data_IF_691373273337
#
_entry.id   IF_691373273337
#
_cell.length_a   1.000
_cell.length_b   1.000
_cell.length_c   1.000
_cell.angle_alpha   90.00
_cell.angle_beta   90.00
_cell.angle_gamma   90.00
#
_symmetry.space_group_name_H-M   'P 1'
#
loop_
_entity.id
_entity.type
_entity.pdbx_description
1 polymer ?
#
# COMPACT_ATOMS: atom_id res chain seq x y z
N UNK A 1 16.35 56.80 -0.05
CA UNK A 1 17.34 55.67 -0.40
C UNK A 1 17.29 54.70 0.51
N UNK A 2 17.67 54.40 2.03
CA UNK A 2 17.58 53.62 2.73
C UNK A 2 16.46 52.31 3.12
N UNK A 3 16.00 53.02 2.93
CA UNK A 3 14.27 52.37 3.29
C UNK A 3 13.78 50.87 2.09
N UNK A 4 14.12 51.54 0.76
CA UNK A 4 13.85 50.34 -0.05
C UNK A 4 14.80 49.35 -0.42
N UNK A 5 16.14 49.99 0.07
CA UNK A 5 17.53 48.93 -0.30
C UNK A 5 16.56 47.85 1.14
N UNK A 6 16.39 47.84 2.30
CA UNK A 6 16.21 47.09 3.68
C UNK A 6 15.09 45.94 2.78
N UNK A 7 14.03 46.42 2.30
CA UNK A 7 12.60 46.16 1.99
C UNK A 7 13.59 44.75 0.52
N UNK A 8 14.06 45.47 -0.01
CA UNK A 8 14.61 44.98 -1.21
C UNK A 8 15.44 42.91 -0.46
N UNK A 9 16.20 43.65 0.21
CA UNK A 9 17.23 42.83 0.99
C UNK A 9 16.50 41.70 1.47
N UNK A 10 15.59 42.06 2.35
CA UNK A 10 14.75 41.23 3.13
C UNK A 10 13.71 40.49 2.18
N UNK A 11 13.25 40.89 0.85
CA UNK A 11 12.52 40.24 0.11
C UNK A 11 13.15 39.15 -0.93
N UNK A 12 14.65 39.63 -0.89
CA UNK A 12 15.81 38.26 -1.72
C UNK A 12 16.11 37.25 -0.88
N UNK A 13 16.19 37.45 0.55
CA UNK A 13 16.30 36.57 1.76
C UNK A 13 15.04 35.68 1.92
N UNK A 14 14.06 36.40 1.72
CA UNK A 14 12.46 35.34 1.75
C UNK A 14 12.39 34.97 0.69
N UNK A 15 12.43 35.21 -1.03
CA UNK A 15 12.53 34.43 -1.90
C UNK A 15 13.30 33.04 -1.63
N UNK A 16 14.80 33.43 -1.14
CA UNK A 16 15.99 32.42 -1.31
C UNK A 16 15.40 31.13 -0.10
N UNK A 17 14.78 31.67 0.80
CA UNK A 17 14.09 30.56 1.84
C UNK A 17 13.31 30.05 1.08
N UNK A 18 12.27 30.85 0.15
CA UNK A 18 11.08 29.90 -0.62
C UNK A 18 11.97 28.76 -1.55
N UNK A 19 13.08 28.67 -2.12
CA UNK A 19 13.87 28.54 -3.54
C UNK A 19 14.10 26.99 -3.44
N UNK A 20 13.96 26.55 -1.76
CA UNK A 20 14.43 25.33 -1.50
C UNK A 20 13.14 24.12 -2.31
N UNK A 21 12.95 24.62 -3.68
CA UNK A 21 11.74 23.38 -3.67
C UNK A 21 12.96 22.37 -4.24
N UNK A 22 12.32 21.35 -3.66
CA UNK A 22 13.61 20.09 -3.95
C UNK A 22 13.08 19.60 -4.54
N UNK A 23 13.54 18.94 -6.29
CA UNK A 23 13.22 19.10 -6.91
C UNK A 23 12.43 17.76 -7.34
N UNK A 24 11.35 17.04 -7.12
CA UNK A 24 11.26 16.07 -7.47
C UNK A 24 11.67 14.72 -8.00
N UNK A 25 13.30 14.44 -6.70
CA UNK A 25 13.45 13.11 -7.16
C UNK A 25 13.11 12.22 -6.56
N UNK A 26 13.59 11.07 -7.16
CA UNK A 26 13.12 9.64 -7.42
C UNK A 26 14.32 9.34 -5.72
N UNK A 27 13.80 8.52 -4.80
CA UNK A 27 14.74 8.31 -3.88
C UNK A 27 14.71 6.45 -3.62
N UNK A 28 15.72 5.81 -3.42
CA UNK A 28 16.22 4.51 -3.59
C UNK A 28 16.35 4.11 -1.67
N UNK A 29 15.86 3.12 -1.81
CA UNK A 29 15.83 2.56 -0.48
C UNK A 29 17.16 2.06 -0.50
N UNK A 30 18.33 2.18 0.37
CA UNK A 30 19.75 1.48 0.53
C UNK A 30 19.33 0.16 1.22
N UNK A 31 19.12 -0.86 1.04
CA UNK A 31 18.84 -1.90 1.17
C UNK A 31 20.35 -2.89 2.52
N UNK A 32 21.22 -2.01 2.65
CA UNK A 32 22.58 -2.56 3.25
C UNK A 32 22.37 -1.59 4.72
N UNK A 33 22.25 -2.68 5.74
CA UNK A 33 22.40 -2.07 6.86
C UNK A 33 21.12 -2.99 8.05
N UNK A 34 22.07 -3.14 9.55
CA UNK A 34 20.63 -4.01 10.09
C UNK A 34 19.32 -2.43 10.92
N UNK A 35 19.57 -1.67 10.12
CA UNK A 35 18.66 -0.39 10.55
C UNK A 35 17.43 -0.61 9.63
N UNK A 36 16.41 -1.10 9.93
CA UNK A 36 15.47 -0.76 8.67
C UNK A 36 14.46 0.38 9.01
N UNK A 37 14.90 1.34 9.96
CA UNK A 37 13.99 2.32 9.84
C UNK A 37 13.84 3.41 8.65
N UNK A 38 12.72 3.72 8.68
CA UNK A 38 12.26 4.50 7.29
C UNK A 38 12.67 5.95 7.48
N UNK A 39 12.93 6.88 9.00
CA UNK A 39 13.59 7.76 9.24
C UNK A 39 14.91 7.76 9.53
N UNK A 40 15.73 6.83 8.92
CA UNK A 40 16.78 6.88 8.98
C UNK A 40 17.59 7.31 7.71
N UNK A 41 18.06 8.67 7.20
CA UNK A 41 18.52 8.69 5.40
C UNK A 41 19.98 8.17 5.54
N UNK A 42 20.30 7.63 6.06
CA UNK A 42 21.55 6.68 5.72
C UNK A 42 20.78 5.20 5.21
N UNK A 43 19.88 4.89 4.98
CA UNK A 43 18.50 4.26 4.37
C UNK A 43 18.13 4.77 2.96
N UNK A 44 18.50 6.11 2.51
CA UNK A 44 18.31 6.18 1.44
C UNK A 44 19.50 6.83 -0.12
N UNK A 45 19.44 6.50 -1.07
CA UNK A 45 20.08 7.93 -1.57
C UNK A 45 18.85 8.56 -2.93
N UNK A 46 19.96 9.31 -2.95
CA UNK A 46 19.34 10.25 -4.46
C UNK A 46 19.37 9.22 -5.43
N UNK A 47 18.59 8.66 -6.37
CA UNK A 47 18.42 7.91 -7.79
C UNK A 47 19.82 6.73 -7.70
N UNK A 48 19.78 6.85 -8.48
CA UNK A 48 21.57 5.88 -9.46
C UNK A 48 22.61 6.78 -9.19
N UNK A 49 22.87 6.98 -7.48
CA UNK A 49 24.42 7.50 -6.98
C UNK A 49 24.49 8.77 -6.32
N UNK A 50 23.08 9.64 -6.19
CA UNK A 50 23.32 10.77 -5.46
C UNK A 50 23.59 10.71 -4.39
N UNK A 51 24.33 11.44 -3.54
CA UNK A 51 24.24 11.52 -1.62
C UNK A 51 23.22 11.25 -0.72
N UNK A 52 23.37 10.66 -0.08
CA UNK A 52 22.46 10.26 0.83
C UNK A 52 21.50 11.89 1.05
N UNK A 53 19.98 11.64 1.58
CA UNK A 53 19.25 12.89 1.42
C UNK A 53 18.95 13.50 2.78
N UNK A 54 19.39 14.60 2.96
CA UNK A 54 19.35 15.35 4.14
C UNK A 54 18.17 15.62 4.63
N UNK A 55 16.93 15.03 3.93
CA UNK A 55 15.50 14.64 4.88
C UNK A 55 14.93 13.83 4.20
N UNK A 56 13.74 13.07 5.00
CA UNK A 56 13.00 11.93 4.32
C UNK A 56 12.42 12.46 3.30
N UNK A 57 11.53 11.79 2.48
CA UNK A 57 10.88 12.16 1.26
C UNK A 57 9.33 12.76 2.06
N UNK A 58 9.42 14.34 1.70
CA UNK A 58 8.24 15.26 1.77
C UNK A 58 7.08 14.88 0.78
N UNK A 59 5.36 15.19 0.83
CA UNK A 59 4.55 14.78 0.09
C UNK A 59 4.63 16.39 -0.94
N UNK A 60 5.46 17.12 -0.57
CA UNK A 60 5.71 18.58 -0.94
C UNK A 60 6.49 18.40 -2.79
N UNK A 61 7.16 17.46 -2.91
CA UNK A 61 7.21 17.62 -4.14
C UNK A 61 6.44 16.94 -5.35
N UNK A 62 6.22 17.54 -6.03
CA UNK A 62 5.04 17.01 -7.07
C UNK A 62 5.65 15.73 -7.90
N UNK A 63 6.29 14.49 -7.94
CA UNK A 63 6.71 13.93 -8.96
C UNK A 63 7.99 13.16 -8.30
N UNK A 64 8.63 13.11 -6.75
CA UNK A 64 9.26 12.16 -6.29
C UNK A 64 8.64 10.92 -6.03
N UNK A 65 9.00 10.00 -7.01
CA UNK A 65 9.10 8.52 -6.65
C UNK A 65 9.36 7.93 -5.18
N UNK A 66 9.23 7.40 -4.09
CA UNK A 66 10.00 6.32 -3.36
C UNK A 66 10.32 5.16 -3.52
N UNK A 67 11.49 4.42 -4.20
CA UNK A 67 11.36 2.92 -4.51
C UNK A 67 12.21 2.62 -3.30
N UNK A 68 11.52 1.49 -3.03
CA UNK A 68 12.39 0.44 -2.28
C UNK A 68 13.09 -0.85 -3.22
N UNK A 69 14.03 -0.51 -3.26
CA UNK A 69 15.19 -1.55 -3.42
C UNK A 69 15.91 -2.71 -2.73
N UNK A 70 15.81 -3.86 -3.20
CA UNK A 70 16.99 -4.58 -1.91
C UNK A 70 17.55 -4.89 -3.25
N UNK A 71 18.77 -4.96 -3.11
CA UNK A 71 19.94 -6.01 -3.57
C UNK A 71 20.39 -7.21 -2.82
N UNK A 72 20.71 -8.42 -3.83
CA UNK A 72 20.44 -9.06 -3.31
C UNK A 72 20.92 -10.10 -2.21
N UNK A 73 21.34 -9.44 -0.80
CA UNK A 73 22.43 -9.19 0.42
C UNK A 73 21.37 -9.22 1.33
N UNK A 74 20.43 -8.59 1.14
CA UNK A 74 19.62 -7.62 2.67
C UNK A 74 18.10 -8.85 2.13
N UNK A 75 17.56 -8.87 3.40
CA UNK A 75 16.62 -9.92 3.97
C UNK A 75 15.14 -8.52 4.45
N UNK A 76 15.76 -7.52 4.63
CA UNK A 76 14.78 -6.79 5.00
C UNK A 76 14.49 -5.45 4.24
N UNK A 77 13.45 -4.53 4.18
CA UNK A 77 13.08 -3.66 3.74
C UNK A 77 12.61 -2.52 4.71
N UNK A 78 12.20 -1.29 4.53
CA UNK A 78 11.91 -0.34 5.35
C UNK A 78 10.74 -0.74 5.99
N UNK A 79 11.14 0.05 7.55
CA UNK A 79 9.90 -0.67 8.66
C UNK A 79 9.93 0.93 9.09
N UNK A 80 8.13 1.30 9.36
CA UNK A 80 7.29 2.15 9.68
C UNK A 80 7.01 2.05 11.45
N UNK A 81 7.74 1.92 12.12
CA UNK A 81 6.81 1.61 13.69
C UNK A 81 5.67 3.03 14.36
N UNK A 82 4.78 2.10 15.31
CA UNK A 82 4.27 2.89 16.29
C UNK A 82 4.91 4.54 16.34
N UNK A 83 3.87 5.41 15.94
CA UNK A 83 4.82 6.74 16.55
C UNK A 83 5.33 7.67 15.24
N UNK A 84 5.55 7.02 14.04
CA UNK A 84 6.10 7.32 13.10
C UNK A 84 4.94 7.89 11.48
N UNK A 85 5.24 9.01 11.24
CA UNK A 85 4.08 9.02 10.52
C UNK A 85 5.16 9.63 9.11
N UNK A 86 4.93 8.76 8.47
CA UNK A 86 6.05 8.21 7.08
C UNK A 86 5.25 8.96 5.30
N UNK A 87 5.71 9.42 4.81
CA UNK A 87 5.32 10.24 3.54
C UNK A 87 6.05 9.76 2.30
N UNK A 88 5.01 10.11 1.01
CA UNK A 88 5.30 9.76 0.18
C UNK A 88 4.57 10.19 -1.27
N UNK A 89 5.56 10.86 -2.52
CA UNK A 89 4.12 10.86 -3.56
C UNK A 89 4.10 10.00 -4.38
N UNK A 90 4.83 9.36 -4.51
CA UNK A 90 4.95 7.98 -4.91
C UNK A 90 5.05 6.75 -4.57
N UNK A 91 4.91 5.46 -3.69
CA UNK A 91 5.60 4.38 -3.35
C UNK A 91 5.72 3.37 -4.16
N UNK A 92 6.76 2.60 -4.43
CA UNK A 92 6.78 1.98 -5.64
C UNK A 92 7.24 0.67 -4.94
N UNK A 93 6.99 -0.81 -4.90
CA UNK A 93 7.75 -1.68 -3.58
C UNK A 93 8.07 -2.99 -4.63
N UNK A 94 9.67 -2.53 -5.06
CA UNK A 94 9.93 -4.14 -6.28
C UNK A 94 11.33 -3.91 -6.50
N UNK A 95 12.01 -5.43 -6.74
CA UNK A 95 13.54 -5.32 -6.52
C UNK A 95 14.65 -4.56 -7.65
N UNK A 96 15.83 -4.54 -7.54
CA UNK A 96 16.19 -3.27 -8.42
C UNK A 96 16.62 -3.94 -9.54
N UNK A 97 17.06 -5.47 -9.45
CA UNK A 97 17.75 -6.12 -10.37
C UNK A 97 17.01 -7.86 -11.13
N UNK A 98 17.03 -7.86 -11.95
CA UNK A 98 16.69 -9.76 -12.62
C UNK A 98 16.83 -9.95 -11.73
N UNK A 99 16.21 -11.02 -11.10
CA UNK A 99 16.54 -12.08 -10.01
C UNK A 99 16.37 -11.38 -8.54
N UNK A 100 16.10 -9.94 -8.31
CA UNK A 100 16.66 -9.63 -6.77
C UNK A 100 15.30 -10.56 -6.07
N UNK A 101 16.06 -10.72 -4.50
CA UNK A 101 14.96 -10.78 -3.70
C UNK A 101 13.32 -9.91 -3.68
N UNK A 102 12.76 -10.57 -2.91
CA UNK A 102 11.45 -9.74 -2.86
C UNK A 102 11.36 -8.33 -1.75
N UNK A 103 11.29 -7.53 -2.28
CA UNK A 103 11.66 -6.17 -1.89
C UNK A 103 10.42 -5.56 -1.00
N UNK A 104 10.13 -5.84 0.73
CA UNK A 104 9.49 -5.81 1.73
C UNK A 104 9.16 -4.21 2.23
N UNK A 105 8.17 -3.35 1.93
CA UNK A 105 7.97 -2.87 3.22
C UNK A 105 6.95 -3.43 4.62
N UNK A 106 7.35 -2.61 5.62
CA UNK A 106 6.49 -2.96 6.94
C UNK A 106 5.48 -2.05 7.61
N UNK A 107 4.76 -1.69 7.82
CA UNK A 107 3.61 -0.80 8.53
C UNK A 107 3.61 -1.62 9.67
N UNK A 108 4.13 -1.72 10.84
CA UNK A 108 3.91 -2.12 12.10
C UNK A 108 3.47 -0.71 13.22
N UNK A 109 2.03 -0.47 13.48
CA UNK A 109 1.30 0.74 13.83
C UNK A 109 2.14 2.31 13.69
N UNK A 110 2.80 2.77 12.63
CA UNK A 110 3.05 4.26 12.16
C UNK A 110 1.75 4.54 11.33
N UNK A 111 2.26 5.57 10.45
CA UNK A 111 1.19 5.62 9.92
C UNK A 111 2.08 6.15 8.37
N UNK A 112 1.88 6.01 6.93
CA UNK A 112 1.88 5.92 5.53
C UNK A 112 1.02 7.27 4.89
N UNK A 113 1.32 8.11 4.63
CA UNK A 113 0.48 8.87 3.78
C UNK A 113 1.24 9.01 2.25
N UNK A 114 0.74 8.23 1.14
CA UNK A 114 1.06 8.21 -0.11
C UNK A 114 0.41 9.24 -1.20
N UNK A 115 0.73 10.27 -1.49
CA UNK A 115 -0.14 11.13 -2.01
C UNK A 115 -0.68 10.94 -3.67
N UNK A 116 0.06 9.91 -4.12
CA UNK A 116 -0.65 9.42 -5.40
C UNK A 116 -1.36 7.74 -5.42
N UNK A 117 -0.06 7.16 -6.03
CA UNK A 117 -0.52 5.82 -5.85
C UNK A 117 0.69 4.69 -4.73
N UNK A 118 0.15 3.50 -4.49
CA UNK A 118 0.86 2.35 -4.47
C UNK A 118 1.12 1.31 -5.28
N UNK A 119 2.51 0.97 -5.73
CA UNK A 119 2.73 0.10 -6.78
C UNK A 119 3.33 -1.61 -6.06
N UNK A 120 2.98 -2.82 -5.42
CA UNK A 120 3.57 -3.49 -5.50
C UNK A 120 3.58 -4.83 -6.23
N UNK A 121 4.93 -4.83 -6.63
CA UNK A 121 5.63 -5.87 -7.95
C UNK A 121 5.66 -4.94 -8.96
N UNK A 122 6.58 -3.91 -8.88
CA UNK A 122 6.70 -2.46 -9.58
C UNK A 122 8.13 -2.67 -10.35
N UNK A 123 7.42 -2.73 -12.33
CA UNK A 123 9.12 -2.69 -12.93
C UNK A 123 9.34 -1.55 -13.73
N UNK A 124 10.34 -1.02 -14.46
CA UNK A 124 10.80 -0.63 -15.72
C UNK A 124 10.98 -1.71 -16.95
N UNK A 125 11.40 -3.10 -16.36
CA UNK A 125 12.31 -3.62 -17.71
C UNK A 125 12.84 -5.10 -16.92
N UNK A 126 12.21 -5.51 -15.64
CA UNK A 126 12.83 -6.94 -15.60
C UNK A 126 11.49 -7.27 -14.49
N UNK A 127 12.28 -8.77 -13.77
CA UNK A 127 10.99 -9.49 -13.23
C UNK A 127 11.52 -9.16 -11.57
N UNK A 128 10.54 -8.11 -11.19
CA UNK A 128 10.75 -7.57 -9.79
C UNK A 128 9.57 -7.62 -9.18
N UNK A 129 9.52 -8.50 -7.75
CA UNK A 129 8.77 -8.63 -6.96
C UNK A 129 8.81 -8.26 -5.78
N UNK A 130 7.89 -7.95 -5.26
CA UNK A 130 7.57 -6.85 -3.58
C UNK A 130 6.91 -7.06 -3.17
N UNK A 131 6.65 -6.81 -1.41
CA UNK A 131 5.46 -6.86 -0.51
C UNK A 131 5.37 -6.06 0.14
N UNK A 132 4.24 -5.72 0.69
CA UNK A 132 3.63 -4.35 1.70
C UNK A 132 3.01 -5.68 2.62
N UNK A 133 3.41 -5.33 3.90
CA UNK A 133 3.46 -5.85 5.16
C UNK A 133 2.80 -5.35 6.35
N UNK A 134 1.41 -5.39 6.74
CA UNK A 134 0.76 -4.40 7.34
C UNK A 134 0.01 -4.87 8.80
N UNK A 135 1.04 -4.99 10.05
CA UNK A 135 0.64 -5.34 10.99
C UNK A 135 -0.17 -4.57 11.50
N UNK A 136 -0.23 -3.57 11.38
CA UNK A 136 -0.97 -2.64 12.29
C UNK A 136 -1.04 -0.77 11.73
N UNK A 137 -1.64 -0.20 12.17
CA UNK A 137 -1.33 1.24 11.89
C UNK A 137 -2.27 1.52 10.91
N UNK A 138 -2.21 2.93 10.12
CA UNK A 138 -2.65 3.47 8.80
C UNK A 138 -2.16 3.93 8.01
N UNK A 139 -2.26 3.38 6.60
CA UNK A 139 -1.77 3.80 5.17
C UNK A 139 -3.64 5.07 4.39
N UNK A 140 -2.67 5.91 4.01
CA UNK A 140 -3.76 6.91 3.24
C UNK A 140 -3.02 6.76 2.02
N UNK A 141 -4.18 6.25 0.96
CA UNK A 141 -3.55 6.71 -0.95
C UNK A 141 -4.10 7.64 -0.94
N UNK A 142 -3.59 8.62 -2.34
CA UNK A 142 -4.48 9.61 -2.52
C UNK A 142 -4.57 11.08 -2.31
N UNK A 143 -4.31 11.59 -1.23
CA UNK A 143 -4.20 12.84 -0.34
C UNK A 143 -4.17 13.76 -1.24
N UNK A 144 -3.42 13.72 -2.59
CA UNK A 144 -3.04 15.03 -3.62
C UNK A 144 -4.52 14.72 -4.53
N UNK A 145 -4.83 16.18 -4.52
CA UNK A 145 -5.78 16.28 -5.03
C UNK A 145 -5.79 16.67 -6.53
N UNK A 146 -4.82 15.91 -7.30
CA UNK A 146 -4.26 16.00 -8.51
C UNK A 146 -5.21 15.29 -9.33
N UNK A 147 -5.67 16.20 -10.04
CA UNK A 147 -6.76 15.74 -11.52
C UNK A 147 -6.16 14.69 -12.52
N UNK A 148 -5.60 13.57 -11.93
CA UNK A 148 -4.43 12.19 -12.41
C UNK A 148 -5.40 10.99 -12.13
N UNK A 149 -6.06 10.82 -13.70
CA UNK A 149 -7.01 9.24 -13.31
C UNK A 149 -6.45 8.08 -12.93
N UNK A 150 -5.32 7.61 -12.56
CA UNK A 150 -4.62 7.19 -11.68
C UNK A 150 -4.48 7.62 -10.58
N UNK A 151 -4.31 8.20 -9.48
CA UNK A 151 -4.36 8.72 -8.37
C UNK A 151 -5.03 8.04 -7.50
N UNK A 152 -4.94 7.72 -6.07
CA UNK A 152 -5.26 7.18 -5.35
C UNK A 152 -5.31 5.66 -4.95
N UNK A 153 -4.66 5.14 -5.91
CA UNK A 153 -4.76 3.83 -6.25
C UNK A 153 -3.81 3.02 -5.38
N UNK A 154 -4.05 1.59 -5.20
CA UNK A 154 -3.44 0.94 -4.77
C UNK A 154 -2.95 -0.66 -5.38
N UNK A 155 -1.83 -0.85 -6.00
CA UNK A 155 -1.92 -2.02 -7.34
C UNK A 155 -1.19 -2.84 -6.50
N UNK A 156 -1.71 -3.70 -6.65
CA UNK A 156 -1.12 -5.63 -6.22
C UNK A 156 -0.60 -6.33 -7.08
N UNK A 157 0.43 -6.69 -7.97
CA UNK A 157 1.19 -6.76 -9.15
C UNK A 157 0.38 -5.57 -10.28
N UNK A 158 1.21 -4.51 -9.87
CA UNK A 158 1.10 -3.69 -10.72
C UNK A 158 2.65 -3.27 -11.32
N UNK A 159 2.92 -4.15 -12.45
CA UNK A 159 4.13 -3.79 -13.67
C UNK A 159 3.47 -3.02 -14.33
N UNK A 160 4.25 -1.79 -14.90
CA UNK A 160 4.47 -1.20 -15.89
C UNK A 160 4.62 -1.46 -17.44
N UNK A 161 5.25 -2.60 -17.50
CA UNK A 161 5.99 -3.19 -18.87
C UNK A 161 5.71 -4.05 -19.35
N UNK A 162 4.98 -4.07 -20.81
CA UNK A 162 4.38 -5.40 -21.25
C UNK A 162 6.06 -6.38 -21.61
N UNK A 163 5.24 -7.59 -20.84
CA UNK A 163 6.33 -8.63 -21.22
C UNK A 163 7.45 -9.21 -19.77
N UNK A 164 7.19 -8.09 -18.60
CA UNK A 164 8.10 -8.24 -17.41
C UNK A 164 7.33 -9.06 -16.56
N UNK A 165 6.96 -10.42 -15.75
CA UNK A 165 6.30 -11.20 -14.83
C UNK A 165 7.08 -10.10 -13.89
N UNK A 166 5.66 -9.83 -12.95
CA UNK A 166 5.98 -8.74 -11.56
C UNK A 166 4.62 -9.64 -10.73
N UNK A 167 5.61 -9.78 -9.18
CA UNK A 167 4.84 -10.50 -8.52
C UNK A 167 4.46 -9.03 -7.13
N UNK A 168 3.15 -8.31 -6.79
CA UNK A 168 3.16 -8.09 -5.83
C UNK A 168 2.24 -8.83 -4.65
N UNK A 169 2.62 -8.76 -3.37
CA UNK A 169 2.15 -9.46 -2.31
C UNK A 169 1.83 -8.41 -1.28
N UNK A 170 0.77 -8.49 -0.45
CA UNK A 170 -0.15 -7.78 0.38
C UNK A 170 -0.17 -8.91 1.71
N UNK A 171 0.39 -8.78 2.46
CA UNK A 171 0.24 -9.30 3.81
C UNK A 171 -0.39 -8.01 4.86
N UNK A 172 -1.33 -8.30 5.25
CA UNK A 172 -2.37 -7.73 6.58
C UNK A 172 -2.74 -8.47 7.38
N UNK A 173 -2.51 -7.83 9.06
CA UNK A 173 -2.96 -8.43 9.52
C UNK A 173 -3.45 -7.91 10.83
N UNK A 174 -3.66 -6.41 10.53
CA UNK A 174 -4.17 -5.26 10.98
C UNK A 174 -4.40 -4.35 10.48
N UNK A 175 -4.95 -3.33 11.08
CA UNK A 175 -4.42 -1.76 10.91
C UNK A 175 -5.47 -1.06 9.95
N UNK A 176 -5.24 -0.21 9.27
CA UNK A 176 -5.94 0.48 7.65
C UNK A 176 -5.80 0.95 7.03
N UNK A 177 -5.72 0.58 5.85
CA UNK A 177 -5.80 0.84 4.20
C UNK A 177 -6.64 1.92 3.74
N UNK A 178 -6.38 3.13 3.51
CA UNK A 178 -7.61 4.13 2.86
C UNK A 178 -7.30 4.28 1.33
N UNK A 179 -7.78 3.14 0.42
CA UNK A 179 -7.71 3.65 -0.99
C UNK A 179 -8.65 4.70 -1.36
N UNK A 180 -8.26 5.92 -1.45
CA UNK A 180 -9.22 7.10 -2.41
C UNK A 180 -10.29 6.41 -3.73
N UNK A 181 -9.62 5.34 -4.61
CA UNK A 181 -9.94 4.88 -5.63
C UNK A 181 -10.15 3.46 -5.98
N UNK A 182 -9.05 3.03 -6.47
CA UNK A 182 -9.60 1.52 -6.73
C UNK A 182 -8.13 0.68 -5.98
N UNK A 183 -8.95 -0.35 -5.53
CA UNK A 183 -7.69 -1.76 -4.83
C UNK A 183 -7.51 -2.48 -6.65
N UNK A 184 -6.55 -2.33 -7.11
CA UNK A 184 -6.43 -3.01 -8.19
C UNK A 184 -5.41 -4.20 -8.05
N UNK A 185 -5.76 -5.27 -8.55
CA UNK A 185 -5.03 -6.62 -8.56
C UNK A 185 -4.81 -6.78 -9.99
N UNK A 186 -3.49 -7.26 -10.45
CA UNK A 186 -2.93 -7.91 -11.70
C UNK A 186 -3.29 -6.67 -12.93
N UNK A 187 -2.08 -5.83 -12.80
CA UNK A 187 -2.60 -4.67 -13.82
C UNK A 187 -2.09 -4.93 -15.24
N UNK A 188 -1.54 -5.86 -15.45
CA UNK A 188 -0.78 -6.14 -16.52
C UNK A 188 -0.94 -7.90 -16.86
N UNK A 189 -0.48 -7.49 -18.25
CA UNK A 189 -0.40 -9.33 -18.62
C UNK A 189 0.24 -10.26 -17.82
N UNK A 190 0.91 -10.04 -17.52
CA UNK A 190 2.40 -10.58 -16.67
C UNK A 190 2.06 -10.02 -15.20
N UNK A 191 1.45 -9.52 -14.90
CA UNK A 191 1.50 -8.83 -13.33
C UNK A 191 0.53 -10.06 -12.72
N UNK A 192 1.43 -10.64 -11.61
CA UNK A 192 0.84 -11.20 -10.55
C UNK A 192 0.50 -10.72 -9.17
N UNK A 193 -1.01 -10.87 -8.64
CA UNK A 193 -1.42 -9.70 -7.40
C UNK A 193 -1.61 -10.94 -6.47
N UNK A 194 -1.17 -10.70 -5.12
CA UNK A 194 -1.45 -11.56 -4.08
C UNK A 194 -1.84 -10.70 -3.15
N UNK A 195 -3.02 -11.14 -1.91
CA UNK A 195 -3.13 -10.43 -1.12
C UNK A 195 -3.78 -11.61 0.29
N UNK A 196 -3.43 -11.74 1.38
CA UNK A 196 -3.62 -12.59 2.75
C UNK A 196 -3.89 -11.49 3.88
N UNK A 197 -5.41 -10.84 4.43
CA UNK A 197 -5.96 -10.44 4.67
C UNK A 197 -6.64 -11.00 6.00
N UNK A 198 -5.87 -11.27 6.87
CA UNK A 198 -6.27 -11.82 8.42
C UNK A 198 -6.83 -11.05 9.23
N UNK A 199 -6.77 -9.95 8.90
CA UNK A 199 -7.21 -8.50 10.08
C UNK A 199 -7.25 -7.21 9.91
N UNK A 200 -8.06 -6.52 10.05
CA UNK A 200 -7.79 -5.38 9.98
C UNK A 200 -8.56 -4.93 8.48
N UNK A 201 -8.81 -3.34 8.25
CA UNK A 201 -9.85 -3.01 7.29
C UNK A 201 -9.04 -2.43 5.81
N UNK A 202 -9.31 -2.66 4.49
CA UNK A 202 -9.55 -1.74 3.32
C UNK A 202 -10.55 -1.30 3.08
N UNK A 203 -10.56 0.40 2.80
CA UNK A 203 -11.56 1.19 2.17
C UNK A 203 -11.30 1.53 0.79
N UNK A 204 -12.03 1.08 -0.45
CA UNK A 204 -11.36 1.55 -1.40
C UNK A 204 -12.90 1.81 -2.15
N UNK A 205 -12.85 2.98 -3.25
CA UNK A 205 -13.95 3.20 -3.98
C UNK A 205 -14.40 1.86 -5.31
N UNK A 206 -13.44 1.07 -5.56
CA UNK A 206 -13.24 0.14 -6.80
C UNK A 206 -12.53 -1.13 -6.12
N UNK A 207 -12.98 -2.60 -6.67
CA UNK A 207 -11.97 -3.45 -5.86
C UNK A 207 -12.11 -3.83 -8.28
N UNK A 208 -10.73 -4.00 -8.42
CA UNK A 208 -10.75 -4.60 -9.78
C UNK A 208 -9.53 -5.77 -9.82
N UNK A 209 -10.18 -6.83 -10.30
CA UNK A 209 -9.07 -7.82 -10.55
C UNK A 209 -8.95 -8.41 -12.15
N UNK A 210 -7.64 -8.50 -12.51
CA UNK A 210 -7.54 -8.51 -13.65
C UNK A 210 -7.46 -7.38 -14.99
N UNK A 211 -7.54 -6.19 -14.29
CA UNK A 211 -7.34 -4.89 -15.03
C UNK A 211 -6.81 -4.73 -16.13
N UNK A 212 -6.80 -4.41 -17.48
CA UNK A 212 -6.36 -3.92 -18.55
C UNK A 212 -6.06 -5.17 -19.48
N UNK A 213 -6.27 -6.16 -18.86
CA UNK A 213 -6.04 -7.49 -19.85
C UNK A 213 -5.21 -8.50 -19.05
N UNK A 214 -4.94 -8.13 -17.63
CA UNK A 214 -4.48 -8.77 -16.84
C UNK A 214 -4.77 -10.25 -17.02
N UNK A 215 -3.53 -10.96 -17.31
CA UNK A 215 -3.58 -12.80 -17.35
C UNK A 215 -2.36 -13.50 -16.53
N UNK A 216 -2.93 -12.62 -15.60
CA UNK A 216 -1.54 -12.93 -14.49
C UNK A 216 -2.42 -13.66 -13.61
N UNK A 217 -1.79 -14.22 -12.21
CA UNK A 217 -2.64 -15.19 -11.31
C UNK A 217 -2.90 -14.13 -10.19
N UNK A 218 -4.11 -14.14 -10.41
CA UNK A 218 -4.81 -12.90 -8.90
C UNK A 218 -5.16 -14.06 -7.43
N UNK A 219 -5.13 -13.43 -6.43
CA UNK A 219 -5.36 -14.08 -5.42
C UNK A 219 -5.86 -13.35 -4.20
N UNK A 220 -7.39 -13.03 -3.87
CA UNK A 220 -7.57 -12.36 -2.59
C UNK A 220 -7.77 -13.02 -1.36
N UNK A 221 -7.32 -13.60 -0.56
CA UNK A 221 -7.74 -14.41 0.84
C UNK A 221 -7.83 -13.68 1.62
N UNK A 222 -9.57 -13.65 2.42
CA UNK A 222 -9.75 -13.19 3.14
C UNK A 222 -9.72 -14.29 4.80
N UNK A 223 -8.83 -13.93 5.87
CA UNK A 223 -8.95 -14.59 7.24
C UNK A 223 -9.39 -14.01 8.45
N UNK A 224 -9.67 -14.61 9.35
CA UNK A 224 -10.26 -14.06 10.50
C UNK A 224 -10.86 -12.61 10.86
N UNK A 225 -10.01 -11.97 11.06
CA UNK A 225 -10.63 -10.59 11.08
C UNK A 225 -10.87 -9.36 9.91
N UNK A 226 -10.35 -9.44 8.74
CA UNK A 226 -10.05 -9.46 7.99
C UNK A 226 -11.39 -8.76 6.75
N UNK A 227 -11.20 -7.72 6.60
CA UNK A 227 -12.16 -7.00 5.85
C UNK A 227 -12.02 -6.05 4.69
N UNK A 228 -12.97 -6.02 3.40
CA UNK A 228 -12.57 -5.01 2.76
C UNK A 228 -13.77 -4.02 2.68
N UNK A 229 -13.93 -2.96 2.62
CA UNK A 229 -15.23 -2.08 2.23
C UNK A 229 -15.37 -0.98 0.89
N UNK A 230 -15.86 -1.39 0.25
CA UNK A 230 -16.34 -0.86 -1.26
C UNK A 230 -17.33 0.55 -1.39
N UNK A 231 -17.19 1.50 -1.98
CA UNK A 231 -18.08 2.34 -2.14
C UNK A 231 -19.39 1.84 -3.60
N UNK A 232 -20.41 2.09 -3.17
CA UNK A 232 -21.65 1.86 -4.46
C UNK A 232 -22.33 0.34 -3.50
N UNK A 233 -22.77 -0.13 -4.17
CA UNK A 233 -23.34 -1.39 -4.54
C UNK A 233 -22.49 -2.27 -5.11
N UNK A 234 -21.32 -3.31 -5.22
CA UNK A 234 -20.66 -4.18 -5.55
C UNK A 234 -20.94 -5.70 -5.93
N UNK A 235 -22.64 -5.91 -5.18
CA UNK A 235 -22.72 -7.51 -5.05
C UNK A 235 -22.15 -8.16 -6.16
N UNK A 236 -22.82 -8.03 -6.90
CA UNK A 236 -22.58 -8.80 -8.16
C UNK A 236 -21.06 -9.06 -8.99
N UNK A 237 -20.48 -7.47 -8.95
CA UNK A 237 -19.29 -7.96 -9.12
C UNK A 237 -18.41 -8.64 -8.53
N UNK A 238 -18.80 -8.95 -6.71
CA UNK A 238 -17.65 -9.52 -6.01
C UNK A 238 -18.27 -11.22 -5.86
N UNK A 239 -19.51 -11.30 -5.94
CA UNK A 239 -20.19 -12.63 -6.89
C UNK A 239 -19.51 -13.05 -8.10
N UNK A 240 -19.11 -12.15 -9.12
CA UNK A 240 -18.38 -12.93 -10.03
C UNK A 240 -17.12 -13.09 -9.60
N UNK A 241 -16.15 -12.11 -8.88
CA UNK A 241 -14.86 -12.39 -8.53
C UNK A 241 -14.88 -13.92 -7.91
N UNK A 242 -15.85 -14.31 -6.90
CA UNK A 242 -15.68 -15.04 -6.27
C UNK A 242 -16.09 -16.32 -6.87
N UNK A 243 -17.04 -16.43 -7.81
CA UNK A 243 -17.00 -17.56 -9.03
C UNK A 243 -15.98 -17.69 -9.91
N UNK A 244 -14.93 -16.71 -10.11
CA UNK A 244 -13.58 -17.44 -10.86
C UNK A 244 -12.66 -17.48 -9.66
N UNK A 245 -13.11 -17.83 -8.54
CA UNK A 245 -11.93 -18.04 -7.56
C UNK A 245 -10.52 -16.87 -7.40
N UNK A 246 -11.21 -15.89 -7.64
CA UNK A 246 -9.78 -14.95 -7.70
C UNK A 246 -10.20 -14.28 -5.94
N UNK A 247 -11.51 -14.32 -4.95
CA UNK A 247 -11.57 -14.08 -3.92
C UNK A 247 -12.12 -15.21 -2.95
N UNK A 248 -11.31 -15.55 -2.13
CA UNK A 248 -11.83 -16.55 -1.01
C UNK A 248 -11.65 -16.30 0.37
N UNK A 249 -11.84 -17.53 0.94
CA UNK A 249 -12.34 -17.01 2.97
C UNK A 249 -11.76 -18.37 3.23
N UNK A 250 -10.46 -18.12 4.29
CA UNK A 250 -9.69 -19.31 4.81
C UNK A 250 -9.42 -20.15 4.00
N UNK A 251 -8.98 -19.72 2.24
CA UNK A 251 -9.04 -20.95 1.38
C UNK A 251 -9.85 -21.43 0.60
N UNK A 252 -10.45 -21.09 0.76
CA UNK A 252 -12.20 -21.32 0.16
C UNK A 252 -13.26 -20.22 -0.34
N UNK A 253 -13.70 -20.87 -1.26
CA UNK A 253 -15.04 -19.64 -2.02
C UNK A 253 -16.51 -19.52 -1.11
N UNK A 254 -16.63 -20.60 -0.26
CA UNK A 254 -18.15 -20.36 0.21
C UNK A 254 -17.81 -19.86 1.76
N UNK A 255 -16.76 -19.63 2.17
CA UNK A 255 -16.70 -19.02 3.61
C UNK A 255 -16.31 -17.20 3.50
N UNK A 256 -16.59 -16.57 2.08
CA UNK A 256 -17.01 -15.48 2.25
C UNK A 256 -18.09 -15.03 2.29
N UNK A 257 -18.23 -13.85 3.03
CA UNK A 257 -20.01 -13.09 3.00
C UNK A 257 -19.43 -11.69 2.37
N UNK A 258 -20.29 -11.33 1.12
CA UNK A 258 -20.93 -10.26 1.06
C UNK A 258 -21.87 -9.21 0.99
N UNK A 259 -21.89 -8.41 1.59
CA UNK A 259 -23.17 -7.18 1.34
C UNK A 259 -23.65 -5.96 1.40
N UNK A 260 -24.16 -5.66 0.97
CA UNK A 260 -24.85 -4.41 0.19
C UNK A 260 -25.57 -3.29 1.40
N UNK A 261 -24.83 -2.30 1.64
CA UNK A 261 -25.70 -1.57 2.79
C UNK A 261 -26.10 -0.47 2.55
N UNK A 262 -27.54 -0.17 2.32
CA UNK A 262 -27.53 1.61 1.11
C UNK A 262 -28.20 2.18 2.23
N UNK A 263 -27.80 2.09 3.41
CA UNK A 263 -27.58 3.48 4.44
C UNK A 263 -26.54 4.13 4.34
N UNK A 264 -25.42 3.22 4.36
CA UNK A 264 -23.81 4.10 4.32
C UNK A 264 -23.40 3.60 2.77
N UNK A 265 -24.54 3.51 1.35
CA UNK A 265 -24.22 2.95 0.09
C UNK A 265 -22.53 2.08 -0.09
N UNK A 266 -22.58 1.15 0.99
CA UNK A 266 -21.03 0.52 0.54
C UNK A 266 -21.67 -0.97 0.25
N UNK A 267 -20.81 -1.81 -0.03
CA UNK A 267 -20.53 -3.27 -0.03
C UNK A 267 -19.28 -3.28 0.81
N UNK A 268 -19.59 -4.76 2.11
CA UNK A 268 -18.44 -5.18 2.80
C UNK A 268 -18.17 -6.66 2.63
N UNK A 269 -16.71 -7.22 2.13
CA UNK A 269 -16.14 -8.62 2.20
C UNK A 269 -15.99 -8.73 3.09
N UNK A 270 -16.44 -10.16 3.66
CA UNK A 270 -15.15 -10.52 4.72
C UNK A 270 -15.49 -12.04 4.92
N UNK A 271 -14.86 -12.69 6.09
CA UNK A 271 -15.47 -14.31 6.70
C UNK A 271 -16.32 -13.61 7.93
N UNK A 272 -16.89 -14.33 7.83
CA UNK A 272 -17.73 -14.17 9.50
C UNK A 272 -16.70 -15.36 10.40
N UNK A 273 -17.42 -14.08 11.27
CA UNK A 273 -16.14 -14.87 12.71
C UNK A 273 -17.05 -16.11 12.90
N UNK A 274 -16.59 -17.14 12.93
CA UNK A 274 -16.80 -18.58 13.39
C UNK A 274 -17.86 -18.52 14.84
N UNK A 275 -19.13 -19.14 14.34
CA UNK A 275 -20.38 -19.17 15.88
C UNK A 275 -19.87 -19.83 16.58
N UNK A 276 -18.40 -20.20 16.55
CA UNK A 276 -17.66 -21.37 17.88
C UNK A 276 -17.62 -20.02 18.61
N UNK A 277 -17.29 -18.92 18.65
CA UNK A 277 -17.33 -17.52 20.00
C UNK A 277 -18.45 -17.99 20.56
N UNK A 278 -19.50 -18.04 20.22
CA UNK A 278 -20.92 -17.91 20.51
C UNK A 278 -21.50 -18.59 21.21
N UNK A 279 -21.00 -20.14 20.52
CA UNK A 279 -21.20 -21.16 21.26
C UNK A 279 -20.24 -21.63 22.48
N UNK A 280 -19.24 -20.99 22.50
CA UNK A 280 -17.97 -21.17 23.84
C UNK A 280 -19.49 -20.13 25.00
N UNK A 281 -19.50 -19.13 24.99
CA UNK A 281 -20.17 -18.22 25.27
C UNK A 281 -21.38 -18.64 25.91
N UNK A 282 -22.42 -19.27 25.38
CA UNK A 282 -23.36 -19.88 25.74
C UNK A 282 -22.92 -20.80 26.81
N UNK A 283 -22.14 -22.18 26.15
CA UNK A 283 -21.46 -22.96 27.52
C UNK A 283 -21.07 -22.64 28.59
N UNK A 284 -20.20 -21.52 28.60
CA UNK A 284 -20.10 -20.83 29.78
C UNK A 284 -21.32 -20.51 30.71
N UNK A 285 -21.99 -19.69 29.92
CA UNK A 285 -23.32 -19.79 30.58
C UNK A 285 -24.01 -20.83 31.34
N UNK A 286 -23.95 -21.43 30.46
CA UNK A 286 -24.64 -22.63 30.91
C UNK A 286 -24.19 -23.52 31.99
N UNK A 287 -22.90 -23.44 32.42
CA UNK A 287 -22.01 -24.17 33.39
C UNK A 287 -22.07 -23.10 34.62
N UNK A 288 -21.91 -21.66 34.28
CA UNK A 288 -22.06 -21.16 35.50
C UNK A 288 -23.65 -21.30 36.53
N UNK A 289 -24.81 -21.44 35.83
CA UNK A 289 -25.98 -21.51 36.05
C UNK A 289 -26.04 -22.70 36.88
N UNK A 290 -25.04 -23.75 36.94
CA UNK A 290 -25.20 -25.12 37.63
C UNK A 290 -24.65 -24.98 38.92
N UNK A 291 -24.58 -23.67 39.58
CA UNK A 291 -23.34 -23.65 41.25
C UNK A 291 -24.52 -23.21 41.92
#
# INVERSE_FOLDING_TARGET
MKKNLFYAVFFAILLALVSNTVLADTMDWLSSSTDRNWFNVDNWRWGSGGPAPTAIPDLTSTGGSVRTYQSSASIYGPFIQTGQNAQAYYLKIGGAAANASIADVTIDGGSLTVANYILIGSDSSSVRSGRLIMNSGTINIGTSGSGSSTNGRLYIGGGTSVGAAVDGWLDMSGGTINVLEDLVFSRNVNADGWAEISGGTIFANNLLMKSHGGAGTVSLNLTGSGKIVLNGDRTATIEEYIGNGWITGNGNDYDIVYQYNGSTNQTSIFVPEPTTICLLGLGLIGLVRRK
#
